data_IF_753170446419
#
_entry.id   IF_753170446419
#
_cell.length_a   1.000
_cell.length_b   1.000
_cell.length_c   1.000
_cell.angle_alpha   90.00
_cell.angle_beta   90.00
_cell.angle_gamma   90.00
#
_symmetry.space_group_name_H-M   'P 1'
#
loop_
_entity.id
_entity.type
_entity.pdbx_description
1 polymer ?
#
# COMPACT_ATOMS: atom_id res chain seq x y z
N UNK A 1 -30.47 -2.87 5.09
CA UNK A 1 -29.00 -2.23 4.78
C UNK A 1 -28.16 -3.52 6.20
N UNK A 2 -26.92 -3.84 5.78
CA UNK A 2 -26.29 -4.52 7.41
C UNK A 2 -25.57 -3.51 7.44
N UNK A 3 -25.68 -3.43 9.09
CA UNK A 3 -24.52 -2.76 10.18
C UNK A 3 -23.33 -2.30 9.49
N UNK A 4 -22.68 -4.33 9.08
CA UNK A 4 -21.36 -3.98 8.63
C UNK A 4 -21.31 -3.40 6.63
N UNK A 5 -22.00 -3.72 5.76
CA UNK A 5 -21.76 -2.20 5.22
C UNK A 5 -22.23 -1.12 5.02
N UNK A 6 -23.12 -0.64 6.28
CA UNK A 6 -22.80 0.74 6.49
C UNK A 6 -21.51 1.22 7.21
N UNK A 7 -20.95 0.37 7.99
CA UNK A 7 -19.86 1.22 8.70
C UNK A 7 -18.26 0.72 7.19
N UNK A 8 -18.90 -0.46 6.40
CA UNK A 8 -17.86 -0.51 5.33
C UNK A 8 -17.40 1.28 4.68
N UNK A 9 -19.24 1.52 3.99
CA UNK A 9 -19.28 2.60 3.44
C UNK A 9 -18.60 3.71 4.40
N UNK A 10 -18.60 3.99 5.60
CA UNK A 10 -18.14 4.81 5.86
C UNK A 10 -16.87 5.15 6.22
N UNK A 11 -16.16 3.43 6.63
CA UNK A 11 -14.34 3.65 6.12
C UNK A 11 -14.04 4.32 5.26
N UNK A 12 -14.94 3.73 3.91
CA UNK A 12 -14.47 4.07 2.27
C UNK A 12 -14.45 5.51 2.46
N UNK A 13 -14.75 6.21 3.24
CA UNK A 13 -15.13 8.16 3.07
C UNK A 13 -14.26 8.33 3.83
N UNK A 14 -13.36 7.63 4.76
CA UNK A 14 -11.85 8.22 5.73
C UNK A 14 -10.91 8.81 4.57
N UNK A 15 -10.43 10.35 4.44
CA UNK A 15 -9.89 11.21 3.96
C UNK A 15 -8.55 11.14 4.28
N UNK A 16 -8.01 10.30 4.80
CA UNK A 16 -6.76 10.09 5.05
C UNK A 16 -5.73 10.08 4.07
N UNK A 17 -6.08 10.12 3.21
CA UNK A 17 -5.43 10.20 2.11
C UNK A 17 -5.02 11.54 1.39
N UNK A 18 -6.20 12.01 1.60
CA UNK A 18 -6.13 13.97 1.32
C UNK A 18 -5.26 14.14 2.13
N UNK A 19 -5.53 13.88 3.80
CA UNK A 19 -5.18 14.35 4.95
C UNK A 19 -3.36 14.26 4.86
N UNK A 20 -2.77 13.18 3.95
CA UNK A 20 -1.57 12.28 3.68
C UNK A 20 -1.22 13.70 2.52
N UNK A 21 -1.42 13.86 1.78
CA UNK A 21 -1.14 14.24 0.80
C UNK A 21 -0.86 16.32 1.04
N UNK A 22 -1.75 16.49 1.57
CA UNK A 22 -1.74 17.95 2.60
C UNK A 22 -0.81 18.33 3.22
N UNK A 23 -0.88 17.49 4.11
CA UNK A 23 0.53 17.50 5.59
C UNK A 23 1.85 16.88 4.06
N UNK A 24 1.80 16.41 3.46
CA UNK A 24 3.40 16.50 2.64
C UNK A 24 3.62 17.47 1.74
N UNK A 25 2.50 18.19 1.36
CA UNK A 25 2.64 19.81 0.58
C UNK A 25 3.22 20.49 1.34
N UNK A 26 2.52 20.50 2.61
CA UNK A 26 2.88 21.45 4.05
C UNK A 26 3.86 21.78 4.74
N UNK A 27 4.32 19.76 4.80
CA UNK A 27 6.30 19.41 5.29
C UNK A 27 7.49 20.06 4.21
N UNK A 28 6.76 20.16 2.23
CA UNK A 28 7.74 20.29 1.84
C UNK A 28 8.19 21.67 1.12
N UNK A 29 6.69 22.78 1.66
CA UNK A 29 6.52 24.13 1.48
C UNK A 29 7.75 24.70 1.49
N UNK A 30 8.48 24.71 3.18
CA UNK A 30 9.27 25.37 3.69
C UNK A 30 10.83 25.00 3.18
N UNK A 31 11.21 23.92 2.23
CA UNK A 31 12.64 23.42 1.87
C UNK A 31 12.51 23.91 0.55
N UNK A 32 11.45 23.96 -0.55
CA UNK A 32 11.37 24.27 -1.72
C UNK A 32 12.39 25.64 -2.10
N UNK A 33 11.85 26.49 -1.46
CA UNK A 33 12.39 27.98 -1.38
C UNK A 33 14.24 27.82 -0.37
N UNK A 34 14.61 26.92 0.30
CA UNK A 34 16.07 27.01 0.50
C UNK A 34 16.81 26.17 -0.20
N UNK A 35 16.20 24.96 -0.57
CA UNK A 35 17.10 23.86 -1.09
C UNK A 35 17.46 24.23 -2.51
N UNK A 36 18.43 23.61 -3.45
CA UNK A 36 18.42 23.61 -4.66
C UNK A 36 17.66 22.73 -5.25
N UNK A 37 17.20 22.37 -6.52
CA UNK A 37 16.24 21.57 -7.18
C UNK A 37 16.83 20.11 -7.09
N UNK A 38 18.07 20.08 -6.84
CA UNK A 38 18.50 18.61 -6.52
C UNK A 38 18.45 18.28 -5.44
N UNK A 39 18.65 19.26 -4.51
CA UNK A 39 18.40 18.84 -3.30
C UNK A 39 16.85 18.69 -2.19
N UNK A 40 16.41 19.26 -3.22
CA UNK A 40 14.25 19.32 -3.25
C UNK A 40 14.61 17.43 -3.74
N UNK A 41 14.50 17.50 -5.28
CA UNK A 41 13.88 15.80 -5.48
C UNK A 41 14.57 14.91 -4.39
N UNK A 42 15.94 14.61 -3.56
CA UNK A 42 16.52 13.77 -2.91
C UNK A 42 15.80 14.24 -1.62
N UNK A 43 15.65 15.05 -1.00
CA UNK A 43 14.77 15.11 0.33
C UNK A 43 12.96 14.42 -0.10
N UNK A 44 12.26 14.60 -1.17
CA UNK A 44 11.19 14.37 -2.08
C UNK A 44 11.72 12.45 -1.80
N UNK A 45 12.40 11.75 -2.53
CA UNK A 45 12.98 10.44 -2.12
C UNK A 45 12.70 10.20 -0.81
N UNK A 46 13.65 10.83 -0.13
CA UNK A 46 13.59 10.46 1.18
C UNK A 46 12.27 10.19 2.14
N UNK A 47 11.23 11.05 1.62
CA UNK A 47 10.29 11.72 2.07
C UNK A 47 9.16 10.48 1.70
N UNK A 48 9.56 9.57 0.73
CA UNK A 48 8.94 8.87 -0.37
C UNK A 48 8.69 7.50 0.17
N UNK A 49 10.09 7.05 0.51
CA UNK A 49 10.73 6.28 1.34
C UNK A 49 10.08 6.19 2.47
N UNK A 50 10.35 6.98 3.29
CA UNK A 50 9.39 7.20 5.01
C UNK A 50 7.97 6.81 4.89
N UNK A 51 7.22 7.43 4.21
CA UNK A 51 5.75 7.70 3.53
C UNK A 51 5.55 6.05 3.55
N UNK A 52 6.46 5.10 2.36
CA UNK A 52 6.17 3.81 2.10
C UNK A 52 6.41 2.94 3.49
N UNK A 53 7.26 3.29 4.30
CA UNK A 53 7.46 2.53 5.34
C UNK A 53 6.83 2.53 6.59
N UNK A 54 6.13 3.76 6.85
CA UNK A 54 5.23 3.40 7.79
C UNK A 54 3.90 3.05 7.05
N UNK A 55 3.56 3.17 5.90
CA UNK A 55 2.78 2.80 5.74
C UNK A 55 2.43 0.61 5.46
N UNK A 56 3.74 0.73 5.35
CA UNK A 56 4.07 -1.18 4.68
C UNK A 56 3.82 -1.21 7.09
N UNK A 57 4.18 -1.19 7.44
CA UNK A 57 3.89 -0.84 9.45
C UNK A 57 2.61 -0.61 9.48
N UNK A 58 2.14 -0.02 9.15
CA UNK A 58 0.62 0.30 9.40
C UNK A 58 -0.22 -1.08 8.82
N UNK A 59 -0.26 -1.17 8.08
CA UNK A 59 -1.12 -2.03 7.07
C UNK A 59 -0.96 -3.70 7.93
N UNK A 60 0.28 -3.69 8.27
CA UNK A 60 0.63 -4.90 9.18
C UNK A 60 -0.06 -5.20 10.67
N UNK A 61 -0.68 -3.89 11.18
CA UNK A 61 -1.02 -4.13 12.62
C UNK A 61 -2.84 -3.70 12.13
N UNK A 62 -3.59 -3.83 10.69
CA UNK A 62 -5.00 -3.86 10.42
C UNK A 62 -5.25 -5.48 9.89
N UNK A 63 -6.77 -5.64 9.90
CA UNK A 63 -7.10 -6.29 9.45
C UNK A 63 -8.26 -6.52 8.12
N UNK A 64 -8.02 -6.87 7.20
CA UNK A 64 -9.08 -6.43 6.13
C UNK A 64 -10.15 -7.33 5.48
N UNK A 65 -11.15 -6.42 5.24
CA UNK A 65 -12.42 -7.03 4.34
C UNK A 65 -12.66 -6.99 3.13
N UNK A 66 -12.84 -7.52 2.11
CA UNK A 66 -12.71 -7.43 0.84
C UNK A 66 -12.82 -6.01 0.38
N UNK A 67 -13.53 -4.82 0.96
CA UNK A 67 -13.73 -3.85 0.42
C UNK A 67 -12.72 -3.15 1.23
N UNK A 68 -12.24 -3.32 2.54
CA UNK A 68 -11.31 -2.46 2.84
C UNK A 68 -10.07 -2.57 1.93
N UNK A 69 -9.75 -3.56 1.49
CA UNK A 69 -8.43 -4.04 0.47
C UNK A 69 -8.95 -3.59 -0.79
N UNK A 70 -9.53 -3.30 -1.04
CA UNK A 70 -9.85 -2.59 -2.30
C UNK A 70 -9.76 -1.02 -2.38
N UNK A 71 -10.65 -0.37 -0.68
CA UNK A 71 -10.15 0.59 -1.32
C UNK A 71 -8.72 1.38 -0.33
N UNK A 72 -7.96 0.47 0.08
CA UNK A 72 -6.42 0.64 0.53
C UNK A 72 -5.70 0.32 -1.18
N UNK A 73 -6.11 -0.02 -1.95
CA UNK A 73 -5.46 -0.23 -3.22
C UNK A 73 -5.50 1.23 -4.14
N UNK A 74 -7.24 1.34 -4.02
CA UNK A 74 -7.74 3.05 -4.46
C UNK A 74 -6.69 4.24 -3.88
N UNK A 75 -6.14 3.98 -2.53
CA UNK A 75 -5.57 5.13 -1.57
C UNK A 75 -4.01 5.00 -2.05
N UNK A 76 -3.64 3.71 -2.28
CA UNK A 76 -2.26 3.52 -2.58
C UNK A 76 -2.12 4.27 -4.25
N UNK A 77 -2.78 4.20 -5.21
CA UNK A 77 -3.06 4.94 -6.74
C UNK A 77 -3.02 6.11 -6.66
N UNK A 78 -3.94 6.89 -5.27
CA UNK A 78 -3.80 8.63 -5.38
C UNK A 78 -2.83 8.63 -4.88
N UNK A 79 -2.54 8.30 -3.73
CA UNK A 79 -0.55 8.57 -3.20
C UNK A 79 -0.12 8.61 -4.11
N UNK A 80 0.22 7.46 -4.98
CA UNK A 80 1.72 6.92 -6.10
C UNK A 80 0.98 8.40 -7.03
N UNK A 81 0.35 8.64 -8.03
CA UNK A 81 -0.03 9.85 -8.72
C UNK A 81 0.75 10.92 -8.14
N UNK A 82 0.40 11.14 -6.45
CA UNK A 82 0.49 12.53 -6.27
C UNK A 82 2.43 12.59 -6.18
N UNK A 83 2.69 11.36 -5.46
CA UNK A 83 4.32 11.54 -5.65
C UNK A 83 4.90 11.37 -6.86
N UNK A 84 4.33 10.84 -7.66
CA UNK A 84 4.69 11.07 -8.95
C UNK A 84 4.87 12.06 -9.54
N UNK A 85 3.68 13.06 -9.20
CA UNK A 85 3.62 14.76 -9.61
C UNK A 85 4.39 15.71 -8.93
N UNK A 86 5.20 15.17 -7.72
CA UNK A 86 6.00 16.10 -7.38
C UNK A 86 7.61 15.87 -7.17
N UNK A 87 8.18 14.68 -7.96
CA UNK A 87 9.22 14.10 -7.72
C UNK A 87 9.90 13.96 -9.45
N UNK A 88 11.23 13.67 -9.84
CA UNK A 88 11.55 13.99 -11.07
C UNK A 88 11.89 12.60 -11.40
N UNK A 89 11.83 11.81 -10.55
CA UNK A 89 12.66 10.13 -10.45
C UNK A 89 11.38 9.52 -11.01
N UNK A 90 11.40 8.22 -11.74
CA UNK A 90 10.42 7.45 -11.95
C UNK A 90 10.20 6.56 -10.53
N UNK A 91 8.64 6.51 -9.99
CA UNK A 91 8.44 5.92 -8.96
C UNK A 91 8.27 4.15 -9.36
N UNK A 92 8.09 3.79 -9.89
CA UNK A 92 7.29 2.30 -10.25
C UNK A 92 8.23 1.72 -9.30
N UNK A 93 9.32 1.34 -9.21
CA UNK A 93 9.91 0.15 -8.42
C UNK A 93 10.13 0.82 -6.92
N UNK A 94 9.46 2.02 -6.30
CA UNK A 94 9.51 2.38 -5.06
C UNK A 94 8.44 1.72 -4.42
N UNK A 95 6.84 1.61 -5.20
CA UNK A 95 5.61 1.56 -4.96
C UNK A 95 5.48 -0.20 -5.74
N UNK A 96 6.22 -0.82 -6.15
CA UNK A 96 6.66 -2.27 -6.58
C UNK A 96 5.84 -3.07 -5.48
N UNK A 97 6.54 -3.29 -4.30
CA UNK A 97 6.19 -3.75 -2.87
C UNK A 97 4.94 -3.45 -2.53
N UNK A 98 4.51 -2.70 -2.50
CA UNK A 98 3.24 -2.21 -1.68
C UNK A 98 1.92 -2.39 -2.68
N UNK A 99 2.23 -2.37 -4.04
CA UNK A 99 1.07 -3.03 -4.89
C UNK A 99 1.36 -4.59 -4.93
N UNK A 100 2.45 -4.98 -5.02
CA UNK A 100 1.94 -6.41 -4.49
C UNK A 100 1.47 -6.93 -3.10
N UNK A 101 1.62 -6.28 -1.99
CA UNK A 101 0.51 -6.14 -1.05
C UNK A 101 -1.21 -6.02 -1.38
N UNK A 102 -0.76 -4.90 -2.26
CA UNK A 102 -2.60 -4.43 -2.24
C UNK A 102 -3.25 -5.82 -3.11
N UNK A 103 -2.48 -6.18 -4.14
CA UNK A 103 -2.54 -7.64 -4.75
C UNK A 103 -3.20 -8.79 -4.00
N UNK A 104 -2.82 -8.88 -3.34
CA UNK A 104 -2.37 -10.15 -2.20
C UNK A 104 -3.54 -10.02 -1.39
N UNK A 105 -3.27 -8.81 -0.89
CA UNK A 105 -5.18 -8.49 0.01
C UNK A 105 -6.40 -8.18 -0.71
N UNK A 106 -6.37 -8.15 -2.32
CA UNK A 106 -7.42 -7.81 -3.57
C UNK A 106 -7.49 -9.45 -4.50
N UNK A 107 -6.99 -10.49 -3.82
CA UNK A 107 -7.31 -11.89 -3.95
C UNK A 107 -8.44 -11.95 -3.98
N UNK A 108 -9.30 -13.01 -4.43
CA UNK A 108 -10.66 -13.45 -4.12
C UNK A 108 -10.45 -14.81 -3.74
N UNK A 109 -9.62 -15.56 -3.65
CA UNK A 109 -9.22 -16.62 -2.71
C UNK A 109 -7.60 -17.03 -2.66
N UNK A 110 -7.17 -17.59 -1.65
CA UNK A 110 -6.03 -18.16 -1.28
C UNK A 110 -5.03 -18.31 -2.37
N UNK A 111 -5.47 -19.50 -2.99
CA UNK A 111 -4.82 -20.15 -3.97
C UNK A 111 -4.42 -19.63 -5.24
N UNK A 112 -5.57 -18.01 -5.67
CA UNK A 112 -4.72 -17.39 -7.14
C UNK A 112 -3.11 -16.53 -6.66
N UNK A 113 -2.58 -17.18 -5.44
CA UNK A 113 -1.16 -16.47 -5.24
C UNK A 113 -0.41 -16.91 -6.11
N UNK A 114 -0.77 -18.15 -6.99
CA UNK A 114 -0.14 -19.21 -7.13
C UNK A 114 0.03 -18.45 -8.53
N UNK A 115 -0.68 -17.34 -9.41
CA UNK A 115 -0.95 -16.45 -10.55
C UNK A 115 0.21 -15.71 -10.44
N UNK A 116 0.80 -15.33 -9.35
CA UNK A 116 1.45 -13.81 -9.41
C UNK A 116 2.53 -14.07 -8.85
N UNK A 117 2.95 -14.80 -7.55
CA UNK A 117 4.31 -15.15 -6.49
C UNK A 117 5.83 -14.95 -7.42
N UNK A 118 5.30 -16.09 -8.38
CA UNK A 118 6.57 -16.89 -9.09
C UNK A 118 6.77 -15.42 -10.06
N UNK A 119 6.21 -14.36 -10.04
CA UNK A 119 6.89 -13.56 -11.32
C UNK A 119 8.55 -13.20 -11.05
N UNK A 120 9.70 -12.41 -12.12
CA UNK A 120 10.59 -11.64 -11.79
C UNK A 120 10.77 -10.68 -11.38
N UNK A 121 9.27 -9.92 -11.11
CA UNK A 121 8.90 -8.63 -10.46
C UNK A 121 8.99 -8.76 -9.06
N UNK A 122 8.78 -10.22 -8.54
CA UNK A 122 8.06 -10.30 -7.43
C UNK A 122 9.05 -10.36 -5.98
N UNK A 123 8.68 -8.98 -4.87
CA UNK A 123 9.78 -8.46 -3.43
C UNK A 123 9.74 -9.24 -2.89
N UNK A 124 8.31 -9.77 -2.47
CA UNK A 124 7.79 -10.43 -0.95
C UNK A 124 8.28 -11.74 -1.07
N UNK A 125 8.69 -12.15 0.26
CA UNK A 125 9.05 -13.60 0.78
C UNK A 125 7.91 -14.44 1.26
N UNK A 126 8.18 -15.99 0.75
CA UNK A 126 7.36 -16.78 1.48
C UNK A 126 6.07 -16.59 2.30
N UNK A 127 7.23 -15.92 3.79
CA UNK A 127 7.20 -15.86 4.64
C UNK A 127 6.06 -14.25 4.57
N UNK A 128 6.30 -13.63 4.11
CA UNK A 128 5.36 -11.81 3.78
C UNK A 128 4.76 -12.22 3.53
N UNK A 129 4.10 -13.04 2.10
CA UNK A 129 2.98 -13.43 1.51
C UNK A 129 1.80 -14.27 2.66
N UNK A 130 2.77 -15.00 3.00
CA UNK A 130 1.66 -15.46 4.38
C UNK A 130 1.47 -14.87 5.18
N UNK A 131 2.04 -13.52 5.85
CA UNK A 131 1.66 -12.69 6.98
C UNK A 131 0.70 -11.59 6.30
N UNK A 132 0.71 -11.29 5.04
CA UNK A 132 -0.23 -10.51 4.33
C UNK A 132 -1.66 -11.09 4.16
N UNK A 133 -1.32 -12.35 3.72
CA UNK A 133 -2.62 -12.82 3.35
C UNK A 133 -3.37 -13.34 5.17
N UNK A 134 -2.61 -13.33 5.54
CA UNK A 134 -2.93 -13.26 7.25
C UNK A 134 -4.30 -11.96 7.52
N UNK A 135 -3.63 -11.33 7.15
CA UNK A 135 -4.71 -10.08 7.44
C UNK A 135 -5.80 -10.23 6.73
N UNK A 136 -6.63 -10.72 5.69
CA UNK A 136 -7.74 -10.94 5.42
C UNK A 136 -8.80 -12.00 5.87
N UNK A 137 -9.36 -10.80 7.20
CA UNK A 137 -10.70 -11.68 7.53
C UNK A 137 -11.36 -12.32 7.47
N UNK A 138 -11.41 -12.76 5.78
CA UNK A 138 -12.33 -14.13 5.26
C UNK A 138 -11.72 -15.10 4.78
N UNK A 139 -10.11 -15.11 4.52
CA UNK A 139 -9.61 -16.18 4.43
C UNK A 139 -8.81 -17.20 5.53
N UNK A 140 -9.04 -18.24 5.53
CA UNK A 140 -9.33 -19.63 6.40
C UNK A 140 -7.42 -19.15 6.71
N UNK A 141 -6.61 -19.77 7.68
CA UNK A 141 -5.86 -20.01 8.08
C UNK A 141 -5.03 -21.28 7.53
N UNK A 142 -5.57 -22.31 7.55
CA UNK A 142 -5.35 -23.64 7.25
C UNK A 142 -4.91 -23.56 5.51
N UNK A 143 -5.92 -22.79 4.73
CA UNK A 143 -5.73 -22.38 3.78
C UNK A 143 -4.48 -21.70 3.45
N UNK A 144 -3.95 -20.86 4.14
CA UNK A 144 -2.53 -19.59 3.98
C UNK A 144 -1.86 -21.03 4.40
N UNK A 145 -1.92 -21.88 5.40
CA UNK A 145 -0.95 -22.82 5.48
C UNK A 145 -0.27 -23.65 4.65
N UNK A 146 -1.52 -24.09 3.94
CA UNK A 146 -1.19 -25.35 2.95
C UNK A 146 -0.47 -24.92 1.45
N UNK A 147 -0.47 -23.91 1.42
CA UNK A 147 0.15 -22.81 0.61
C UNK A 147 1.20 -23.33 0.19
N UNK A 148 1.86 -24.10 -1.29
CA UNK A 148 3.08 -24.49 -1.56
C UNK A 148 4.24 -23.16 -2.34
N UNK A 149 4.55 -22.02 -1.04
CA UNK A 149 5.34 -21.02 -1.69
C UNK A 149 7.03 -21.79 -1.66
N UNK A 150 7.75 -21.75 -2.27
CA UNK A 150 9.30 -22.40 -2.44
C UNK A 150 10.50 -21.15 -2.92
#
# INVERSE_FOLDING_TARGET
MNETEDLDVFAANDRWIESCIAHTEDFLKPFRSVLSTENNDRLVLILINEILHQLDQFIQRKSFSRFGAIQLEKEYHNLFAYLTSISYNSLRDYFTRSLQICRLLNLDRVEEVHYYWNSSSWRLTAHEVRSILSLRRDFAVNEIRSLKLQ
#
